data_IF_404089480310
#
_entry.id   IF_404089480310
#
_cell.length_a   1.000
_cell.length_b   1.000
_cell.length_c   1.000
_cell.angle_alpha   90.00
_cell.angle_beta   90.00
_cell.angle_gamma   90.00
#
_symmetry.space_group_name_H-M   'P 1'
#
loop_
_entity.id
_entity.type
_entity.pdbx_description
1 polymer ?
#
# COMPACT_ATOMS: atom_id res chain seq x y z
N UNK A 1 -7.87 0.17 24.16
CA UNK A 1 -7.26 1.57 23.90
C UNK A 1 -6.10 1.38 22.81
N UNK A 2 -6.21 2.26 22.03
CA UNK A 2 -5.27 2.32 21.08
C UNK A 2 -3.86 3.33 21.44
N UNK A 3 -2.90 2.71 21.47
CA UNK A 3 -1.93 4.03 21.65
C UNK A 3 -1.65 4.36 19.99
N UNK A 4 -0.79 5.54 19.94
CA UNK A 4 -0.53 5.72 18.71
C UNK A 4 1.30 6.20 18.67
N UNK A 5 2.15 6.27 17.85
CA UNK A 5 3.26 7.39 17.35
C UNK A 5 3.50 7.76 16.46
N UNK A 6 3.75 8.97 16.87
CA UNK A 6 3.85 10.14 15.87
C UNK A 6 4.91 9.85 15.36
N UNK A 7 5.35 10.13 13.96
CA UNK A 7 6.51 10.11 13.59
C UNK A 7 6.67 11.27 12.51
N UNK A 8 7.67 12.11 12.31
CA UNK A 8 8.05 12.84 11.84
C UNK A 8 9.23 12.78 10.62
N UNK A 9 8.96 13.17 9.97
CA UNK A 9 10.05 12.74 8.53
C UNK A 9 10.42 14.46 8.07
N UNK A 10 11.43 14.00 8.13
CA UNK A 10 12.56 15.68 7.41
C UNK A 10 11.88 15.56 5.98
N UNK A 11 11.85 16.99 5.53
CA UNK A 11 11.81 17.65 4.60
C UNK A 11 12.80 17.06 2.91
N UNK A 12 14.06 16.73 3.35
CA UNK A 12 15.16 16.49 2.29
C UNK A 12 14.26 14.23 1.83
N UNK A 13 13.66 14.01 3.02
CA UNK A 13 13.18 12.51 2.51
C UNK A 13 11.82 12.68 1.83
N UNK A 14 11.12 13.90 2.53
CA UNK A 14 9.58 13.63 1.73
C UNK A 14 10.21 14.13 0.14
N UNK A 15 11.20 14.44 0.32
CA UNK A 15 11.50 15.52 -1.36
C UNK A 15 12.07 13.80 -2.02
N UNK A 16 13.19 13.55 -1.75
CA UNK A 16 13.08 11.94 -2.39
C UNK A 16 12.06 11.07 -2.44
N UNK A 17 11.34 10.87 -1.85
CA UNK A 17 10.07 10.11 -2.19
C UNK A 17 9.50 10.68 -3.02
N UNK A 18 8.72 11.89 -3.05
CA UNK A 18 8.61 12.36 -4.70
C UNK A 18 9.28 12.35 -5.70
N UNK A 19 10.19 12.46 -5.51
CA UNK A 19 11.38 12.22 -6.57
C UNK A 19 10.97 10.98 -7.49
N UNK A 20 11.33 9.59 -6.21
CA UNK A 20 10.84 8.18 -6.37
C UNK A 20 9.40 8.01 -7.42
N UNK A 21 8.85 8.39 -6.53
CA UNK A 21 7.57 7.99 -6.96
C UNK A 21 7.23 8.44 -8.81
N UNK A 22 7.59 9.68 -8.96
CA UNK A 22 7.95 10.73 -10.17
C UNK A 22 8.74 9.28 -11.09
N UNK A 23 10.01 8.85 -10.95
CA UNK A 23 10.58 8.11 -11.77
C UNK A 23 9.82 6.51 -11.81
N UNK A 24 9.48 6.20 -10.77
CA UNK A 24 8.86 4.64 -10.67
C UNK A 24 7.74 4.73 -11.25
N UNK A 25 6.71 6.29 -11.82
CA UNK A 25 5.43 5.87 -11.67
C UNK A 25 4.49 5.15 -10.52
N UNK A 26 4.71 5.61 -9.48
CA UNK A 26 3.98 4.77 -8.29
C UNK A 26 3.39 5.72 -7.30
N UNK A 27 2.16 5.16 -6.58
CA UNK A 27 1.82 5.89 -5.47
C UNK A 27 2.38 5.94 -4.52
N UNK A 28 2.16 6.67 -3.74
CA UNK A 28 2.50 7.57 -2.14
C UNK A 28 2.00 5.49 -1.34
N UNK A 29 0.84 5.02 -1.48
CA UNK A 29 0.21 3.77 -1.09
C UNK A 29 1.02 2.58 -1.28
N UNK A 30 1.74 2.49 -2.86
CA UNK A 30 1.99 1.66 -2.91
C UNK A 30 3.61 1.14 -2.81
N UNK A 31 4.23 2.90 -2.40
CA UNK A 31 5.29 3.04 -1.92
C UNK A 31 5.94 1.98 -0.26
N UNK A 32 4.43 2.75 0.45
CA UNK A 32 4.50 2.57 1.97
C UNK A 32 3.71 0.89 1.99
N UNK A 33 3.07 0.50 0.89
CA UNK A 33 2.62 -0.57 1.27
C UNK A 33 4.15 -1.88 1.15
N UNK A 34 4.88 -1.57 -0.10
CA UNK A 34 6.03 -2.40 -0.09
C UNK A 34 7.06 -2.22 1.04
N UNK A 35 7.48 -0.65 1.47
CA UNK A 35 8.10 -0.42 3.07
C UNK A 35 7.63 -1.47 3.94
N UNK A 36 6.33 -1.69 4.16
CA UNK A 36 5.85 -2.25 5.45
C UNK A 36 5.78 -3.69 5.08
N UNK A 37 5.84 -4.09 4.15
CA UNK A 37 5.76 -4.99 3.55
C UNK A 37 7.73 -5.98 4.04
N UNK A 38 8.51 -5.34 3.16
CA UNK A 38 10.14 -5.41 3.65
C UNK A 38 10.19 -5.34 5.05
N UNK A 39 9.55 -4.65 5.66
CA UNK A 39 9.84 -4.30 7.28
C UNK A 39 9.53 -5.11 7.88
N UNK A 40 8.09 -5.62 7.78
CA UNK A 40 7.91 -7.05 8.30
C UNK A 40 8.45 -8.33 7.60
N UNK A 41 8.83 -8.86 6.79
CA UNK A 41 9.98 -9.77 6.29
C UNK A 41 11.53 -9.08 7.07
N UNK A 42 11.62 -7.84 7.55
CA UNK A 42 13.35 -7.84 7.52
C UNK A 42 12.99 -8.70 9.69
N UNK A 43 11.34 -8.20 10.07
CA UNK A 43 11.32 -8.70 11.31
C UNK A 43 11.13 -9.93 11.81
N UNK A 44 10.53 -10.69 10.47
CA UNK A 44 9.57 -11.99 10.96
C UNK A 44 10.65 -12.83 9.79
N UNK A 45 11.20 -12.49 9.16
CA UNK A 45 11.57 -13.69 8.24
C UNK A 45 10.67 -14.16 7.28
N UNK A 46 9.31 -13.85 7.44
CA UNK A 46 8.17 -14.64 6.97
C UNK A 46 8.01 -13.83 5.41
N UNK A 47 8.20 -14.71 4.12
CA UNK A 47 7.96 -14.42 2.83
C UNK A 47 6.66 -14.10 2.23
N UNK A 48 5.72 -14.98 3.09
CA UNK A 48 4.18 -15.03 2.64
C UNK A 48 3.84 -13.53 3.62
N UNK A 49 3.17 -12.49 2.93
CA UNK A 49 2.78 -11.43 3.57
C UNK A 49 0.94 -11.33 2.97
N UNK A 50 0.30 -10.77 4.35
CA UNK A 50 -1.08 -10.37 4.21
C UNK A 50 -1.18 -9.00 4.72
N UNK A 51 -1.37 -7.67 3.83
CA UNK A 51 -1.43 -6.36 4.25
C UNK A 51 -2.76 -5.78 4.37
N UNK A 52 -3.66 -5.49 5.01
CA UNK A 52 -4.79 -4.79 4.16
C UNK A 52 -4.59 -3.09 4.03
N UNK A 53 -5.36 -3.24 3.00
CA UNK A 53 -5.45 -1.71 2.23
C UNK A 53 -6.58 -1.46 2.36
N UNK A 54 -6.89 0.26 2.80
CA UNK A 54 -8.41 0.74 2.65
C UNK A 54 -8.97 1.30 1.00
N UNK A 55 -10.05 0.99 0.80
CA UNK A 55 -10.47 1.88 -0.35
C UNK A 55 -12.13 2.19 -0.08
N UNK A 56 -11.82 3.54 -0.24
CA UNK A 56 -12.71 4.45 -0.40
C UNK A 56 -14.71 3.96 -0.47
N UNK A 57 -14.46 3.10 -1.83
CA UNK A 57 -15.65 2.43 -2.33
C UNK A 57 -16.64 3.46 -2.92
N UNK A 58 -15.86 4.55 -3.17
CA UNK A 58 -17.34 5.95 -3.93
C UNK A 58 -17.00 5.97 -5.43
N UNK A 59 -17.52 4.55 -6.11
CA UNK A 59 -17.20 4.68 -7.32
C UNK A 59 -18.38 5.57 -8.22
N UNK A 60 -19.62 5.74 -7.91
CA UNK A 60 -20.29 6.47 -8.34
C UNK A 60 -20.50 8.04 -7.88
N UNK A 61 -20.65 9.25 -8.23
CA UNK A 61 -20.76 10.36 -8.02
C UNK A 61 -21.58 10.56 -7.07
N UNK A 62 -22.73 9.92 -6.70
CA UNK A 62 -23.89 10.19 -5.63
C UNK A 62 -23.34 10.11 -4.29
N UNK A 63 -22.55 8.94 -4.56
CA UNK A 63 -21.52 8.75 -3.83
C UNK A 63 -20.40 9.83 -2.85
N UNK A 64 -20.31 10.77 -3.60
CA UNK A 64 -18.95 11.34 -3.26
C UNK A 64 -19.34 12.36 -1.93
N UNK A 65 -20.47 12.65 -1.70
CA UNK A 65 -20.52 13.55 -0.85
C UNK A 65 -21.81 13.01 0.12
N UNK A 66 -22.10 11.84 -0.24
CA UNK A 66 -22.74 10.96 0.68
C UNK A 66 -22.39 11.08 2.75
N UNK A 67 -22.71 11.04 3.62
CA UNK A 67 -22.52 10.56 5.10
C UNK A 67 -22.66 9.16 4.92
N UNK A 68 -21.74 8.20 5.03
CA UNK A 68 -21.98 6.66 5.57
C UNK A 68 -20.86 6.41 5.70
N UNK A 69 -20.06 5.04 5.57
CA UNK A 69 -19.39 3.82 5.61
C UNK A 69 -19.61 2.75 4.49
N UNK A 70 -18.65 3.29 3.36
CA UNK A 70 -18.61 2.96 2.04
C UNK A 70 -17.19 1.65 1.98
N UNK A 71 -16.04 2.49 3.13
CA UNK A 71 -14.89 1.50 3.19
C UNK A 71 -14.94 0.06 3.51
N UNK A 72 -13.90 0.11 2.50
CA UNK A 72 -13.89 -1.33 1.91
C UNK A 72 -12.81 -1.88 2.34
N UNK A 73 -12.33 -3.05 2.87
CA UNK A 73 -10.45 -3.40 3.23
C UNK A 73 -10.06 -4.31 2.15
N UNK A 74 -9.42 -4.36 1.54
CA UNK A 74 -9.00 -5.06 0.39
C UNK A 74 -7.42 -5.98 1.32
N UNK A 75 -7.58 -7.02 0.70
CA UNK A 75 -6.20 -7.78 1.62
C UNK A 75 -5.10 -7.73 0.46
N UNK A 76 -3.60 -7.56 0.73
CA UNK A 76 -2.47 -7.18 -0.28
C UNK A 76 -1.96 -8.66 0.02
N UNK A 77 -2.08 -9.41 -0.73
CA UNK A 77 -0.51 -10.91 -0.85
C UNK A 77 0.05 -10.51 -1.66
N UNK A 78 1.53 -10.86 -0.64
CA UNK A 78 2.53 -10.34 -1.37
C UNK A 78 3.76 -11.69 -1.32
N UNK A 79 4.50 -12.64 -1.67
CA UNK A 79 5.34 -13.03 -1.47
C UNK A 79 6.60 -12.62 -2.03
N UNK A 80 7.27 -11.85 -0.86
CA UNK A 80 8.65 -11.53 -0.96
C UNK A 80 10.24 -13.11 -0.83
N UNK A 81 10.55 -12.64 -1.88
CA UNK A 81 12.06 -13.14 -2.09
C UNK A 81 13.32 -12.71 -1.42
N UNK A 82 14.54 -13.61 -0.83
CA UNK A 82 15.44 -12.98 0.10
C UNK A 82 16.14 -11.95 -1.10
N UNK A 83 16.70 -12.53 -2.23
CA UNK A 83 17.63 -12.14 -3.46
C UNK A 83 17.00 -10.82 -4.25
N UNK A 84 15.60 -10.62 -4.13
CA UNK A 84 15.09 -9.75 -4.59
C UNK A 84 15.71 -8.36 -3.98
N UNK A 85 15.53 -7.42 -5.00
CA UNK A 85 16.05 -5.89 -4.74
C UNK A 85 14.56 -5.03 -4.30
N UNK A 86 14.89 -3.99 -3.90
CA UNK A 86 13.58 -3.22 -3.65
C UNK A 86 12.70 -2.87 -4.93
N UNK A 87 13.52 -2.08 -6.08
CA UNK A 87 12.60 -1.65 -7.31
C UNK A 87 12.02 -2.99 -7.55
N UNK A 88 12.44 -4.63 -7.74
CA UNK A 88 11.75 -5.59 -7.66
C UNK A 88 10.74 -5.50 -7.14
N UNK A 89 10.60 -5.63 -5.65
CA UNK A 89 9.62 -6.06 -5.37
C UNK A 89 8.13 -4.72 -5.23
N UNK A 90 9.16 -3.52 -6.12
CA UNK A 90 8.34 -1.96 -5.91
C UNK A 90 7.32 -2.33 -7.51
N UNK A 91 7.79 -3.41 -8.31
CA UNK A 91 6.97 -3.55 -9.22
C UNK A 91 5.86 -4.80 -9.03
N UNK A 92 6.26 -5.42 -8.63
CA UNK A 92 5.42 -6.55 -8.20
C UNK A 92 4.37 -6.32 -7.56
N UNK A 93 4.35 -5.27 -6.49
CA UNK A 93 3.85 -4.96 -5.27
C UNK A 93 2.36 -3.56 -6.59
N UNK A 94 3.15 -3.25 -7.09
CA UNK A 94 2.39 -2.02 -8.11
C UNK A 94 1.64 -2.93 -9.25
N UNK A 95 1.96 -4.07 -9.39
CA UNK A 95 0.91 -5.46 -10.31
C UNK A 95 -0.05 -5.55 -9.60
N UNK A 96 0.59 -6.08 -8.46
CA UNK A 96 -0.43 -7.08 -7.67
C UNK A 96 -1.19 -6.33 -7.19
N UNK A 97 -1.37 -4.97 -6.72
CA UNK A 97 -2.54 -3.96 -6.40
C UNK A 97 -3.26 -3.45 -7.51
N UNK A 98 -2.95 -3.52 -9.01
CA UNK A 98 -3.38 -2.82 -10.30
C UNK A 98 -4.62 -3.98 -10.17
N UNK A 99 -4.11 -5.20 -10.10
CA UNK A 99 -4.69 -6.84 -10.26
C UNK A 99 -5.77 -6.33 -9.31
N UNK A 100 -5.68 -6.48 -8.19
CA UNK A 100 -6.56 -6.65 -6.94
C UNK A 100 -7.67 -5.47 -6.87
N UNK A 101 -7.01 -4.22 -7.41
CA UNK A 101 -7.55 -3.29 -7.68
C UNK A 101 -9.18 -2.75 -8.34
N UNK A 102 -9.05 -4.10 -9.13
CA UNK A 102 -9.88 -4.26 -10.07
C UNK A 102 -10.87 -5.26 -9.68
N UNK A 103 -11.08 -5.67 -8.35
CA UNK A 103 -12.14 -6.51 -7.87
C UNK A 103 -12.39 -5.70 -6.44
N UNK A 104 -12.19 -4.67 -6.05
CA UNK A 104 -11.98 -3.92 -5.01
C UNK A 104 -14.06 -3.56 -4.83
N UNK A 105 -14.64 -3.71 -5.84
CA UNK A 105 -16.19 -3.35 -5.43
C UNK A 105 -16.66 -4.34 -4.69
N UNK A 106 -16.23 -5.74 -4.96
CA UNK A 106 -16.09 -7.20 -4.19
C UNK A 106 -16.56 -6.63 -2.32
N UNK A 107 -17.57 -6.73 -1.50
CA UNK A 107 -17.01 -7.36 -0.24
C UNK A 107 -16.11 -8.19 0.49
N UNK A 108 -15.33 -7.92 1.17
CA UNK A 108 -14.43 -8.63 2.26
C UNK A 108 -15.24 -9.88 2.58
#
# INVERSE_FOLDING_TARGET
LGSYVKLEVEQDLVQKISDYLTEMKVTKFQLFLTSYCVFLYKLTQGTDLCVGGVNANRYESVLENLAGMFVNTIPNFHELKPTETFNSIMKQVQKAYLEIKSYSYLPY
#
